data_IF_897772136774
#
_entry.id   IF_897772136774
#
_cell.length_a   1.000
_cell.length_b   1.000
_cell.length_c   1.000
_cell.angle_alpha   90.00
_cell.angle_beta   90.00
_cell.angle_gamma   90.00
#
_symmetry.space_group_name_H-M   'P 1'
#
loop_
_entity.id
_entity.type
_entity.pdbx_description
1 polymer ?
#
# COMPACT_ATOMS: atom_id res chain seq x y z
N UNK A 1 -8.69 5.57 -8.84
CA UNK A 1 -7.26 5.67 -8.58
C UNK A 1 -6.93 6.83 -8.01
N UNK A 2 -6.78 7.99 -9.13
CA UNK A 2 -6.70 8.97 -8.41
C UNK A 2 -7.44 9.43 -7.14
N UNK A 3 -8.46 9.31 -7.19
CA UNK A 3 -9.32 9.55 -5.76
C UNK A 3 -8.95 9.14 -4.90
N UNK A 4 -8.56 7.93 -4.74
CA UNK A 4 -8.01 6.70 -3.58
C UNK A 4 -6.65 7.16 -3.22
N UNK A 5 -5.91 7.40 -4.58
CA UNK A 5 -4.10 8.22 -4.23
C UNK A 5 -4.30 9.64 -3.64
N UNK A 6 -5.65 10.58 -3.91
CA UNK A 6 -5.22 11.67 -3.10
C UNK A 6 -6.08 11.55 -1.48
N UNK A 7 -7.19 10.85 -1.32
CA UNK A 7 -7.52 10.95 -0.14
C UNK A 7 -7.64 9.85 1.14
N UNK A 8 -7.32 8.42 0.61
CA UNK A 8 -7.16 7.33 1.29
C UNK A 8 -5.86 6.52 1.59
N UNK A 9 -5.05 6.72 0.42
CA UNK A 9 -3.11 6.18 0.64
C UNK A 9 -2.42 6.96 1.52
N UNK A 10 -1.54 6.23 2.50
CA UNK A 10 -0.97 6.40 3.23
C UNK A 10 0.28 5.69 3.24
N UNK A 11 1.65 5.84 3.67
CA UNK A 11 2.58 5.15 3.34
C UNK A 11 2.34 3.48 4.03
N UNK A 12 1.59 2.78 4.83
CA UNK A 12 1.00 2.05 5.36
C UNK A 12 0.40 1.38 4.90
N UNK A 13 -0.63 1.96 3.59
CA UNK A 13 -1.87 1.43 2.92
C UNK A 13 -2.89 2.24 2.70
N UNK A 14 -4.13 2.19 2.63
CA UNK A 14 -5.44 2.53 2.19
C UNK A 14 -6.26 2.55 3.53
N UNK A 15 -6.68 3.60 4.08
CA UNK A 15 -7.81 4.41 4.63
C UNK A 15 -9.42 3.76 4.25
N UNK A 16 -9.56 2.97 5.46
CA UNK A 16 -10.79 2.66 5.04
C UNK A 16 -11.80 3.59 4.96
N UNK A 17 -11.63 4.89 5.20
CA UNK A 17 -12.57 6.33 5.36
C UNK A 17 -11.79 7.35 5.05
N UNK A 18 -12.50 8.23 4.16
CA UNK A 18 -11.41 9.47 3.83
C UNK A 18 -11.22 10.68 4.81
N UNK A 19 -10.38 11.30 5.12
CA UNK A 19 -10.22 12.59 6.37
C UNK A 19 -11.03 13.57 6.27
N UNK A 20 -11.36 13.47 5.09
CA UNK A 20 -13.25 14.25 4.96
C UNK A 20 -14.50 13.88 5.64
N UNK A 21 -14.50 13.03 5.55
CA UNK A 21 -15.49 12.31 6.56
C UNK A 21 -15.74 13.00 7.41
N UNK A 22 -17.14 13.39 7.85
CA UNK A 22 -17.79 13.87 9.54
C UNK A 22 -17.65 12.37 10.45
N UNK A 23 -17.54 11.11 9.83
CA UNK A 23 -17.46 9.75 10.49
C UNK A 23 -15.66 9.41 10.72
N UNK A 24 -15.24 10.09 10.24
CA UNK A 24 -13.75 9.79 10.55
C UNK A 24 -12.88 9.71 11.80
N UNK A 25 -12.72 8.38 11.98
CA UNK A 25 -12.23 7.95 12.70
C UNK A 25 -10.79 7.56 12.78
N UNK A 26 -9.70 8.35 13.02
CA UNK A 26 -8.19 7.51 12.76
C UNK A 26 -7.94 6.85 13.98
N UNK A 27 -7.84 6.44 15.04
CA UNK A 27 -7.26 5.84 15.86
C UNK A 27 -8.46 4.70 16.47
N UNK A 28 -7.17 3.50 17.03
CA UNK A 28 -7.99 2.64 17.69
C UNK A 28 -8.05 2.47 18.94
N UNK A 29 -9.44 2.84 18.99
CA UNK A 29 -9.31 3.00 21.22
C UNK A 29 -10.72 2.64 21.90
N UNK A 30 -10.65 2.52 22.71
CA UNK A 30 -11.78 2.41 23.99
C UNK A 30 -11.87 0.74 23.24
N UNK A 31 -13.50 0.42 23.73
CA UNK A 31 -14.15 -0.78 23.85
C UNK A 31 -14.06 -1.09 22.88
N UNK A 32 -15.24 -2.77 22.58
CA UNK A 32 -15.17 -3.42 21.17
C UNK A 32 -15.88 -2.37 20.41
N UNK A 33 -16.80 -2.37 20.75
CA UNK A 33 -17.69 -0.76 19.93
C UNK A 33 -17.15 0.18 18.90
N UNK A 34 -16.54 1.08 20.01
CA UNK A 34 -15.83 2.16 19.44
C UNK A 34 -14.41 1.24 18.74
N UNK A 35 -13.77 0.32 19.18
CA UNK A 35 -12.65 -0.22 18.04
C UNK A 35 -12.96 -0.42 16.81
N UNK A 36 -14.16 -1.07 16.78
CA UNK A 36 -15.21 -1.86 15.33
C UNK A 36 -15.63 -0.55 14.74
N UNK A 37 -15.94 0.71 15.29
CA UNK A 37 -16.03 2.03 14.45
C UNK A 37 -15.13 2.03 13.89
N UNK A 38 -13.85 2.34 14.32
CA UNK A 38 -12.46 3.18 14.01
C UNK A 38 -11.64 2.26 12.75
N UNK A 39 -12.15 0.20 12.89
CA UNK A 39 -11.35 -0.01 11.77
C UNK A 39 -12.37 0.41 10.44
N UNK A 40 -13.62 0.75 10.43
CA UNK A 40 -14.37 1.04 9.47
C UNK A 40 -14.60 2.24 8.36
N UNK A 41 -13.55 3.16 9.61
CA UNK A 41 -14.12 4.56 9.14
C UNK A 41 -12.79 5.24 9.46
N UNK A 42 -11.86 5.28 9.10
CA UNK A 42 -10.21 5.60 8.78
C UNK A 42 -9.04 4.68 8.80
N UNK A 43 -9.15 3.48 9.65
CA UNK A 43 -7.98 2.96 10.30
C UNK A 43 -7.75 2.24 8.79
N UNK A 44 -5.84 2.47 8.53
CA UNK A 44 -5.35 2.07 7.19
C UNK A 44 -5.05 0.25 7.19
N UNK A 45 -5.53 0.13 6.02
CA UNK A 45 -5.17 -1.67 5.90
C UNK A 45 -4.23 -1.63 5.30
N UNK A 46 -3.14 -2.32 4.68
CA UNK A 46 -2.21 -2.86 4.10
C UNK A 46 -2.21 -3.74 3.78
N UNK A 47 -3.47 -4.80 3.82
CA UNK A 47 -3.89 -5.64 3.01
C UNK A 47 -5.02 -5.43 1.75
N UNK A 48 -5.15 -3.46 1.47
CA UNK A 48 -5.64 -3.23 0.54
C UNK A 48 -4.74 -3.05 -0.37
N UNK A 49 -3.72 -2.50 -0.56
CA UNK A 49 -2.66 -2.30 -1.07
C UNK A 49 -2.41 -3.10 -2.76
N UNK A 50 -2.81 -4.44 -2.55
CA UNK A 50 -2.71 -5.30 -3.59
C UNK A 50 -3.63 -4.79 -4.44
N UNK A 51 -5.10 -4.45 -4.24
CA UNK A 51 -5.79 -4.12 -5.38
C UNK A 51 -5.36 -2.55 -6.06
N UNK A 52 -5.27 -1.62 -4.90
CA UNK A 52 -4.21 -0.18 -5.37
C UNK A 52 -3.15 -0.44 -6.08
N UNK A 53 -2.26 -1.20 -6.19
CA UNK A 53 -1.03 -1.43 -6.69
C UNK A 53 -1.50 -1.73 -8.32
N UNK A 54 -2.04 -3.13 -8.29
CA UNK A 54 -2.87 -3.27 -9.74
C UNK A 54 -3.11 -2.92 -10.44
N UNK A 55 -4.56 -1.77 -9.69
CA UNK A 55 -5.13 -0.35 -10.77
C UNK A 55 -4.52 0.48 -10.61
N UNK A 56 -3.32 0.90 -9.90
CA UNK A 56 -2.50 2.15 -10.76
C UNK A 56 -1.57 1.39 -11.38
N UNK A 57 -1.05 0.47 -11.78
CA UNK A 57 -0.32 -0.04 -12.17
C UNK A 57 -0.32 -0.18 -13.88
N UNK A 58 -2.14 -0.58 -14.24
CA UNK A 58 -2.69 -0.73 -14.96
C UNK A 58 -2.98 0.54 -15.66
N UNK A 59 -3.28 1.60 -14.86
CA UNK A 59 -3.72 3.12 -15.66
C UNK A 59 -1.99 3.59 -15.60
N UNK A 60 -1.06 3.49 -15.28
CA UNK A 60 0.06 4.55 -15.31
C UNK A 60 0.91 3.35 -16.24
N UNK A 61 0.85 2.44 -15.84
CA UNK A 61 2.02 1.59 -16.57
C UNK A 61 3.26 1.58 -16.44
N UNK A 62 4.37 1.75 -17.08
CA UNK A 62 5.95 2.15 -16.81
C UNK A 62 5.80 3.38 -15.90
N UNK A 63 4.89 4.74 -15.96
CA UNK A 63 5.22 5.60 -15.30
C UNK A 63 4.95 5.43 -14.27
N UNK A 64 4.24 4.57 -13.62
CA UNK A 64 3.91 4.09 -12.31
C UNK A 64 5.08 3.31 -11.33
N UNK A 65 6.05 2.87 -12.02
CA UNK A 65 7.25 2.17 -11.64
C UNK A 65 7.73 3.02 -10.28
N UNK A 66 8.28 4.14 -10.57
CA UNK A 66 8.80 4.60 -9.25
C UNK A 66 7.56 5.30 -8.63
N UNK A 67 6.83 5.21 -8.41
CA UNK A 67 5.70 5.89 -7.42
C UNK A 67 5.18 4.55 -6.54
N UNK A 68 5.52 3.55 -7.16
CA UNK A 68 5.16 1.83 -6.00
C UNK A 68 6.73 1.76 -5.86
N UNK A 69 7.89 1.99 -6.35
CA UNK A 69 9.10 1.91 -5.34
C UNK A 69 8.61 2.95 -4.54
N UNK A 70 8.37 4.15 -4.11
CA UNK A 70 8.47 4.85 -3.14
C UNK A 70 7.63 3.96 -2.11
N UNK A 71 6.88 3.63 -2.33
CA UNK A 71 5.32 2.86 -1.11
C UNK A 71 5.78 1.87 -1.08
N UNK A 72 6.80 0.93 -1.65
CA UNK A 72 7.55 -0.59 -0.85
C UNK A 72 8.50 -0.18 -0.18
N UNK A 73 8.94 1.55 0.06
CA UNK A 73 10.32 1.49 0.89
C UNK A 73 9.57 2.14 2.26
N UNK A 74 8.06 2.55 2.40
CA UNK A 74 7.34 3.39 3.43
C UNK A 74 7.43 1.11 4.13
N UNK A 75 7.30 0.50 3.67
CA UNK A 75 6.85 -1.28 4.14
C UNK A 75 7.86 -1.34 4.95
N UNK A 76 9.21 -1.41 4.05
CA UNK A 76 10.63 -1.86 4.26
C UNK A 76 11.12 -1.49 5.59
N UNK A 77 10.70 -0.09 6.05
CA UNK A 77 11.13 0.73 7.05
C UNK A 77 10.34 0.12 8.35
N UNK A 78 9.03 -0.62 7.99
CA UNK A 78 8.25 -0.96 9.20
C UNK A 78 8.27 -2.51 9.35
N UNK A 79 9.11 -3.34 8.65
CA UNK A 79 9.40 -5.00 8.59
C UNK A 79 10.74 -4.59 9.53
N UNK A 80 11.39 -3.60 10.58
CA UNK A 80 12.46 -3.75 10.95
C UNK A 80 12.12 -2.76 12.31
N UNK A 81 10.66 -2.32 12.64
CA UNK A 81 10.72 -1.67 13.85
C UNK A 81 9.89 -2.90 14.74
N UNK A 82 9.11 -3.12 14.74
CA UNK A 82 8.07 -3.91 15.68
C UNK A 82 8.64 -5.40 16.04
N UNK A 83 8.51 -6.20 14.69
CA UNK A 83 8.52 -7.73 14.11
C UNK A 83 9.26 -7.79 12.73
N UNK A 84 10.43 -8.32 13.18
CA UNK A 84 11.32 -8.58 11.91
C UNK A 84 10.82 -8.96 11.00
N UNK A 85 10.47 -8.73 9.74
CA UNK A 85 9.71 -9.47 8.61
C UNK A 85 8.43 -9.39 8.36
N UNK A 86 7.80 -8.35 9.19
CA UNK A 86 6.40 -8.53 9.48
C UNK A 86 5.61 -7.53 9.64
N UNK A 87 4.40 -7.29 9.45
CA UNK A 87 3.84 -5.94 9.29
C UNK A 87 2.16 -6.26 10.09
N UNK A 88 2.28 -5.13 11.04
CA UNK A 88 0.51 -4.74 11.76
C UNK A 88 -0.45 -5.85 10.74
N UNK A 89 -1.92 -5.98 11.41
CA UNK A 89 -3.08 -6.23 10.96
C UNK A 89 -3.30 -4.73 10.13
N UNK A 90 -3.43 -4.08 11.12
CA UNK A 90 -3.74 -2.41 10.44
C UNK A 90 -2.96 -1.21 11.22
N UNK A 91 -3.19 -0.05 10.97
CA UNK A 91 -2.40 0.93 11.31
C UNK A 91 -3.63 2.21 11.31
N UNK A 92 -3.00 3.30 13.00
CA UNK A 92 -3.93 4.57 12.47
C UNK A 92 -4.10 5.23 11.27
N UNK A 93 -5.10 6.32 11.04
CA UNK A 93 -5.31 6.56 10.02
C UNK A 93 -4.51 7.76 9.71
N UNK A 94 -3.94 8.55 10.57
CA UNK A 94 -2.88 9.93 11.16
C UNK A 94 -1.37 8.79 11.51
N UNK A 95 -0.95 10.64 11.17
CA UNK A 95 0.59 10.17 11.73
C UNK A 95 0.51 10.04 12.79
N UNK A 96 1.57 9.23 13.79
CA UNK A 96 2.85 8.74 13.45
C UNK A 96 2.59 7.09 13.12
N UNK A 97 1.11 6.68 12.52
CA UNK A 97 0.68 5.33 11.69
C UNK A 97 1.07 4.69 12.83
N UNK A 98 0.63 4.16 14.21
CA UNK A 98 0.73 3.00 15.29
C UNK A 98 0.07 1.99 14.69
N UNK A 99 0.89 1.05 14.84
CA UNK A 99 0.25 -0.69 14.59
C UNK A 99 -0.92 -1.05 15.69
N UNK A 100 -1.85 -1.36 14.95
CA UNK A 100 -2.52 -2.48 15.63
C UNK A 100 -3.46 -3.50 15.09
N UNK A 101 -4.02 -4.58 15.93
CA UNK A 101 -4.28 -5.76 15.60
C UNK A 101 -3.55 -6.71 15.89
N UNK A 102 -3.35 -7.73 15.15
CA UNK A 102 -2.22 -8.73 14.38
C UNK A 102 -1.23 -8.29 14.53
N UNK A 103 0.15 -8.45 15.34
CA UNK A 103 1.29 -7.95 15.10
C UNK A 103 2.17 -8.63 13.71
N UNK A 104 1.81 -10.01 13.48
CA UNK A 104 1.93 -10.48 12.23
C UNK A 104 0.79 -11.01 11.49
N UNK A 105 0.42 -10.19 10.69
CA UNK A 105 -0.35 -10.48 9.69
C UNK A 105 0.01 -10.72 8.54
N UNK A 106 -0.86 -11.79 7.94
CA UNK A 106 -0.44 -12.72 6.54
C UNK A 106 -1.10 -11.81 5.59
N UNK A 107 -2.05 -11.76 5.46
CA UNK A 107 -2.77 -10.59 4.41
C UNK A 107 -1.93 -8.93 4.29
N UNK A 108 -1.39 -8.94 5.12
CA UNK A 108 -0.13 -7.38 5.24
C UNK A 108 0.82 -7.75 4.40
N UNK A 109 1.41 -9.02 4.78
CA UNK A 109 2.60 -9.17 3.90
C UNK A 109 2.39 -9.85 3.02
N UNK A 110 1.43 -10.64 2.53
CA UNK A 110 0.65 -11.51 1.14
C UNK A 110 0.48 -10.07 0.79
N UNK A 111 0.47 -9.01 0.79
CA UNK A 111 0.20 -7.37 -0.14
C UNK A 111 0.58 -6.69 -1.04
N UNK A 112 2.09 -6.71 0.55
CA UNK A 112 3.30 -6.23 -0.12
C UNK A 112 4.07 -7.02 -1.38
N UNK A 113 4.15 -8.58 -0.82
CA UNK A 113 5.01 -9.60 -1.82
C UNK A 113 3.99 -9.39 -2.96
N UNK A 114 3.00 -9.04 -3.04
CA UNK A 114 1.93 -9.01 -4.23
C UNK A 114 2.78 -7.28 -4.81
N UNK A 115 2.87 -6.51 -4.01
CA UNK A 115 3.00 -5.07 -4.29
C UNK A 115 4.15 -5.12 -5.20
N UNK A 116 5.42 -6.06 -4.70
CA UNK A 116 7.07 -6.45 -5.09
C UNK A 116 6.97 -6.99 -6.71
N UNK A 117 5.64 -8.61 -6.73
CA UNK A 117 5.67 -9.17 -7.90
C UNK A 117 5.44 -8.19 -9.12
N UNK A 118 3.50 -7.23 -8.57
CA UNK A 118 3.68 -6.80 -9.30
C UNK A 118 4.66 -5.63 -9.70
N UNK A 119 5.68 -4.74 -9.64
CA UNK A 119 6.44 -3.91 -9.76
C UNK A 119 7.48 -4.95 -10.69
N UNK A 120 7.87 -5.93 -9.82
CA UNK A 120 8.80 -6.73 -10.81
C UNK A 120 8.58 -7.08 -12.68
N UNK A 121 7.36 -7.50 -12.19
CA UNK A 121 6.53 -7.84 -13.64
C UNK A 121 6.30 -6.70 -14.96
N UNK A 122 6.25 -5.54 -14.13
CA UNK A 122 6.44 -3.89 -14.72
C UNK A 122 7.53 -3.96 -15.41
N UNK A 123 8.64 -3.96 -14.44
CA UNK A 123 9.91 -3.61 -14.76
C UNK A 123 10.51 -4.38 -15.81
N UNK A 124 10.73 -5.39 -15.93
CA UNK A 124 10.78 -6.85 -16.39
C UNK A 124 10.26 -6.47 -18.07
N UNK A 125 8.72 -6.18 -18.24
CA UNK A 125 8.27 -5.78 -19.58
C UNK A 125 8.61 -4.55 -20.17
N UNK A 126 9.14 -3.48 -19.19
CA UNK A 126 9.75 -2.65 -20.06
C UNK A 126 10.93 -2.34 -20.52
N UNK A 127 12.41 -3.55 -19.97
CA UNK A 127 13.22 -3.67 -20.18
C UNK A 127 13.34 -4.39 -21.60
N UNK A 128 12.46 -5.62 -21.83
CA UNK A 128 12.08 -6.52 -23.05
C UNK A 128 11.76 -5.68 -23.78
N UNK A 129 10.82 -4.29 -24.02
CA UNK A 129 10.52 -3.49 -24.99
C UNK A 129 11.50 -2.25 -25.14
N UNK A 130 12.21 -2.03 -24.25
CA UNK A 130 13.72 -1.15 -24.33
C UNK A 130 14.79 -2.29 -25.67
N UNK A 131 14.69 -3.21 -24.96
CA UNK A 131 15.71 -4.28 -26.07
C UNK A 131 15.62 -4.15 -27.36
N UNK A 132 13.69 -4.46 -27.60
CA UNK A 132 13.03 -4.64 -28.80
C UNK A 132 13.66 -3.45 -29.27
N UNK A 133 13.20 -1.99 -28.93
CA UNK A 133 12.89 -1.25 -29.76
C UNK A 133 14.57 -0.90 -30.74
N UNK A 134 15.99 -1.21 -29.20
CA UNK A 134 16.90 -1.15 -29.88
C UNK A 134 17.64 -2.03 -30.74
N UNK A 135 17.04 -3.20 -30.74
CA UNK A 135 17.41 -3.98 -31.83
C UNK A 135 16.92 -3.22 -33.66
N UNK A 136 15.68 -2.65 -33.61
CA UNK A 136 14.96 -2.45 -34.89
C UNK A 136 15.69 -0.96 -35.13
N UNK A 137 16.25 0.25 -34.52
CA UNK A 137 16.76 0.63 -34.17
C UNK A 137 18.44 0.50 -35.01
N UNK A 138 18.91 -0.62 -34.68
CA UNK A 138 20.63 -0.90 -35.86
C UNK A 138 20.22 -1.85 -36.80
N UNK A 139 18.92 -2.29 -37.24
CA UNK A 139 19.14 -2.79 -38.87
C UNK A 139 18.07 -1.38 -39.90
#
# INVERSE_FOLDING_TARGET
>A
VDICTKELLTPKGLRSLSPKSGNYRPTVYGGAIERDRSLHNGVVWPSTITAYSRAYMNIYKYSGTSFMERLLVGFEAEMNELTIGTLNECYDGNPPYKGHGGMSSAPSVAAVISLLDTLKKYQKQEALEKEAQEKEAQQ
#
